data_IF_076893314339
#
_entry.id   IF_076893314339
#
_cell.length_a   1.000
_cell.length_b   1.000
_cell.length_c   1.000
_cell.angle_alpha   90.00
_cell.angle_beta   90.00
_cell.angle_gamma   90.00
#
_symmetry.space_group_name_H-M   'P 1'
#
loop_
_entity.id
_entity.type
_entity.pdbx_description
1 polymer ?
#
# COMPACT_ATOMS: atom_id res chain seq x y z
N UNK A 1 -6.90 -9.71 17.96
CA UNK A 1 -6.47 -9.73 16.90
C UNK A 1 -5.95 -8.49 15.62
N UNK A 2 -4.33 -8.40 16.24
CA UNK A 2 -3.57 -7.28 15.78
C UNK A 2 -3.55 -7.57 13.83
N UNK A 3 -3.56 -5.83 14.05
CA UNK A 3 -3.28 -5.71 12.13
C UNK A 3 -1.80 -6.77 11.38
N UNK A 4 -1.46 -6.80 12.64
CA UNK A 4 -0.14 -7.58 11.68
C UNK A 4 0.02 -8.93 11.76
N UNK A 5 -1.06 -9.45 12.63
CA UNK A 5 -2.07 -10.97 12.66
C UNK A 5 -2.51 -10.93 11.42
N UNK A 6 -3.33 -10.17 10.95
CA UNK A 6 -3.98 -9.76 9.53
C UNK A 6 -2.84 -10.02 8.50
N UNK A 7 -1.53 -9.42 8.56
CA UNK A 7 -1.12 -9.54 7.48
C UNK A 7 -0.25 -10.72 7.48
N UNK A 8 0.18 -11.33 8.26
CA UNK A 8 0.46 -12.76 8.73
C UNK A 8 -0.26 -14.04 8.55
N UNK A 9 -1.57 -13.90 8.82
CA UNK A 9 -2.76 -14.99 7.97
C UNK A 9 -2.89 -14.94 6.86
N UNK A 10 -1.52 -15.58 6.63
CA UNK A 10 -1.46 -16.65 5.14
C UNK A 10 -2.78 -17.58 4.77
N UNK A 11 -2.78 -18.40 5.93
CA UNK A 11 -3.31 -19.73 6.00
C UNK A 11 -5.00 -19.65 6.44
N UNK A 12 -5.30 -18.18 6.72
CA UNK A 12 -6.74 -18.41 7.16
C UNK A 12 -7.84 -17.68 6.12
N UNK A 13 -7.49 -17.54 5.21
CA UNK A 13 -8.43 -16.80 4.28
C UNK A 13 -8.78 -18.38 3.45
N UNK A 14 -10.38 -18.30 3.25
CA UNK A 14 -11.02 -19.45 2.69
C UNK A 14 -10.60 -19.42 1.54
N UNK A 15 -10.06 -20.21 0.93
CA UNK A 15 -9.73 -20.64 -0.39
C UNK A 15 -10.91 -19.97 -1.75
N UNK A 16 -12.43 -20.16 -1.12
CA UNK A 16 -13.22 -19.67 -1.76
C UNK A 16 -13.08 -17.91 -2.44
N UNK A 17 -12.56 -17.49 -0.73
CA UNK A 17 -12.55 -16.09 -1.24
C UNK A 17 -11.12 -15.23 -1.94
N UNK A 18 -10.14 -16.49 -1.74
CA UNK A 18 -8.65 -16.23 -2.95
C UNK A 18 -9.21 -15.97 -3.94
N UNK A 19 -10.12 -17.26 -4.33
CA UNK A 19 -10.40 -17.38 -6.14
C UNK A 19 -11.30 -16.17 -6.52
N UNK A 20 -12.15 -15.71 -5.39
CA UNK A 20 -13.06 -14.52 -5.66
C UNK A 20 -11.80 -13.24 -6.16
N UNK A 21 -10.96 -13.11 -5.13
CA UNK A 21 -10.45 -11.99 -5.48
C UNK A 21 -9.44 -12.11 -6.57
N UNK A 22 -9.13 -13.81 -6.50
CA UNK A 22 -8.37 -13.80 -8.27
C UNK A 22 -9.11 -13.40 -9.33
N UNK A 23 -9.81 -13.60 -9.49
CA UNK A 23 -11.13 -13.46 -10.45
C UNK A 23 -11.52 -11.86 -10.50
N UNK A 24 -11.88 -11.54 -9.57
CA UNK A 24 -11.74 -9.99 -9.86
C UNK A 24 -10.56 -8.85 -10.18
N UNK A 25 -9.39 -9.07 -9.84
CA UNK A 25 -8.44 -8.48 -10.06
C UNK A 25 -8.17 -8.95 -11.38
N UNK A 26 -8.18 -10.02 -11.50
CA UNK A 26 -8.40 -10.39 -13.30
C UNK A 26 -8.98 -9.89 -14.09
N UNK A 27 -10.40 -9.68 -13.75
CA UNK A 27 -11.69 -8.85 -14.46
C UNK A 27 -11.19 -7.61 -14.30
N UNK A 28 -10.85 -6.59 -13.25
CA UNK A 28 -10.23 -5.09 -12.82
C UNK A 28 -9.55 -4.75 -13.90
N UNK A 29 -8.27 -5.64 -14.17
CA UNK A 29 -7.19 -5.97 -14.86
C UNK A 29 -7.39 -5.84 -16.27
N UNK A 30 -8.37 -6.64 -16.85
CA UNK A 30 -9.05 -6.54 -18.42
C UNK A 30 -9.77 -5.92 -18.78
N UNK A 31 -10.82 -5.89 -18.05
CA UNK A 31 -12.19 -4.57 -18.04
C UNK A 31 -12.47 -3.15 -17.25
N UNK A 32 -11.73 -3.29 -16.78
CA UNK A 32 -12.07 -2.22 -15.49
C UNK A 32 -12.42 -2.81 -14.59
N UNK A 33 -12.91 -1.95 -13.18
CA UNK A 33 -13.77 -2.11 -12.22
C UNK A 33 -15.29 -1.51 -12.88
N UNK A 34 -15.65 -0.98 -13.83
CA UNK A 34 -16.82 -0.29 -13.98
C UNK A 34 -17.45 -1.35 -15.00
N UNK A 35 -16.60 -1.72 -16.18
CA UNK A 35 -16.71 -3.10 -17.19
C UNK A 35 -16.62 -4.50 -16.22
N UNK A 36 -16.88 -4.53 -15.12
CA UNK A 36 -17.00 -5.97 -14.35
C UNK A 36 -17.95 -5.83 -13.30
N UNK A 37 -19.12 -6.52 -13.10
CA UNK A 37 -20.32 -7.02 -12.75
C UNK A 37 -19.82 -7.86 -12.03
N UNK A 38 -20.48 -8.54 -10.02
CA UNK A 38 -20.09 -9.31 -9.35
C UNK A 38 -20.58 -10.55 -10.02
N UNK A 39 -21.26 -10.81 -10.97
CA UNK A 39 -21.73 -12.11 -11.65
C UNK A 39 -20.67 -12.83 -12.22
N UNK A 40 -19.80 -11.53 -13.43
CA UNK A 40 -18.48 -12.05 -14.03
C UNK A 40 -18.06 -12.67 -12.98
N UNK A 41 -17.33 -11.73 -11.96
CA UNK A 41 -16.66 -12.13 -10.75
C UNK A 41 -16.58 -13.95 -10.11
N UNK A 42 -17.81 -14.04 -10.23
CA UNK A 42 -18.93 -15.37 -9.94
C UNK A 42 -18.24 -16.36 -10.77
N UNK A 43 -18.60 -16.04 -11.92
CA UNK A 43 -18.47 -17.26 -13.30
C UNK A 43 -16.85 -17.52 -13.25
N UNK A 44 -15.95 -16.40 -13.35
CA UNK A 44 -14.57 -16.50 -13.54
C UNK A 44 -14.18 -17.44 -12.39
N UNK A 45 -14.95 -17.13 -11.12
CA UNK A 45 -14.06 -17.74 -10.09
C UNK A 45 -14.83 -19.20 -10.02
N UNK A 46 -15.26 -19.85 -10.65
CA UNK A 46 -16.27 -20.84 -10.88
C UNK A 46 -17.13 -21.26 -9.37
N UNK A 47 -17.47 -20.33 -8.94
CA UNK A 47 -18.68 -20.09 -7.88
C UNK A 47 -19.37 -19.51 -8.31
N UNK A 48 -20.86 -20.21 -7.23
CA UNK A 48 -22.28 -19.65 -7.41
C UNK A 48 -21.97 -18.24 -6.81
N UNK A 49 -23.09 -16.99 -7.47
CA UNK A 49 -23.70 -15.76 -7.39
C UNK A 49 -23.44 -15.79 -5.80
N UNK A 50 -24.53 -16.96 -5.17
CA UNK A 50 -24.98 -17.05 -3.14
C UNK A 50 -23.51 -16.92 -2.72
N UNK A 51 -22.75 -18.31 -3.52
CA UNK A 51 -21.31 -17.91 -2.45
C UNK A 51 -20.78 -16.70 -2.54
N UNK A 52 -20.15 -15.80 -3.71
CA UNK A 52 -19.91 -14.76 -4.13
C UNK A 52 -20.82 -13.32 -2.81
N UNK A 53 -21.65 -13.10 -3.04
CA UNK A 53 -22.79 -12.04 -2.20
C UNK A 53 -22.78 -12.63 -0.42
N UNK A 54 -22.55 -13.97 -0.71
CA UNK A 54 -22.53 -14.14 1.11
C UNK A 54 -20.90 -13.31 1.70
N UNK A 55 -20.27 -13.81 0.85
CA UNK A 55 -18.62 -13.01 1.33
C UNK A 55 -18.33 -11.24 0.99
N UNK A 56 -18.80 -10.97 -0.31
CA UNK A 56 -18.73 -9.67 -0.70
C UNK A 56 -19.98 -9.14 -0.99
N UNK A 57 -20.50 -8.46 -0.34
CA UNK A 57 -22.20 -8.21 -0.74
C UNK A 57 -22.76 -7.43 -1.67
N UNK A 58 -21.28 -6.71 -1.56
CA UNK A 58 -21.45 -5.46 -2.72
C UNK A 58 -20.30 -5.43 -3.36
N UNK A 59 -19.88 -5.28 -4.66
CA UNK A 59 -18.84 -4.35 -5.38
C UNK A 59 -17.90 -3.55 -4.64
N UNK A 60 -18.22 -3.00 -4.31
CA UNK A 60 -16.98 -1.96 -3.39
C UNK A 60 -16.71 -2.83 -2.67
N UNK A 61 -17.53 -4.05 -1.87
CA UNK A 61 -16.53 -4.80 -0.83
C UNK A 61 -15.17 -5.84 -1.66
N UNK A 62 -15.57 -5.98 -2.97
CA UNK A 62 -14.86 -6.20 -4.07
C UNK A 62 -13.55 -5.75 -4.04
N UNK A 63 -13.38 -4.69 -4.23
CA UNK A 63 -12.61 -3.28 -4.91
C UNK A 63 -12.16 -3.36 -3.43
N UNK A 64 -12.65 -3.28 -1.96
CA UNK A 64 -11.51 -3.16 -1.23
C UNK A 64 -10.97 -4.18 -0.42
N UNK A 65 -12.01 -5.44 -0.48
CA UNK A 65 -10.84 -6.75 -0.15
C UNK A 65 -9.41 -6.71 -1.65
N UNK A 66 -9.79 -6.59 -2.88
CA UNK A 66 -8.76 -7.24 -4.00
C UNK A 66 -7.63 -5.64 -3.67
N UNK A 67 -7.97 -4.24 -2.84
CA UNK A 67 -7.01 -3.19 -2.97
C UNK A 67 -6.20 -3.74 -1.44
N UNK A 68 -6.89 -4.42 -0.07
CA UNK A 68 -6.42 -5.00 0.80
C UNK A 68 -5.12 -6.28 0.68
N UNK A 69 -5.78 -6.78 0.02
CA UNK A 69 -5.21 -8.08 -0.55
C UNK A 69 -3.58 -7.90 -1.64
N UNK A 70 -3.95 -6.34 -2.25
CA UNK A 70 -2.59 -6.02 -3.18
C UNK A 70 -1.82 -5.43 -2.21
N UNK A 71 -2.37 -4.52 -1.03
CA UNK A 71 -1.56 -4.02 0.00
C UNK A 71 -0.55 -5.38 0.60
N UNK A 72 -1.08 -6.31 0.89
CA UNK A 72 -0.86 -7.64 1.74
C UNK A 72 0.67 -7.92 1.06
N UNK A 73 0.22 -8.25 -0.36
CA UNK A 73 1.65 -8.31 -1.52
C UNK A 73 2.47 -7.34 -1.37
N UNK A 74 2.35 -6.27 -1.55
CA UNK A 74 3.23 -5.36 -1.88
C UNK A 74 4.13 -5.16 -0.34
N UNK A 75 3.23 -5.38 1.10
CA UNK A 75 4.15 -4.92 2.34
C UNK A 75 5.19 -6.10 2.70
N UNK A 76 4.44 -7.57 2.07
CA UNK A 76 5.61 -8.56 1.88
C UNK A 76 7.00 -8.22 0.86
N UNK A 77 6.65 -8.15 -0.42
CA UNK A 77 7.62 -7.47 -1.20
C UNK A 77 8.80 -6.78 -0.80
N UNK A 78 7.64 -5.79 0.24
CA UNK A 78 8.66 -4.32 0.77
C UNK A 78 10.03 -5.31 1.77
N UNK A 79 8.81 -6.22 2.68
CA UNK A 79 9.43 -7.09 4.25
C UNK A 79 11.03 -7.64 3.53
N UNK A 80 10.60 -8.15 2.61
CA UNK A 80 11.81 -9.36 2.14
C UNK A 80 13.01 -8.45 1.43
N UNK A 81 12.38 -7.09 1.01
CA UNK A 81 13.48 -6.54 0.35
C UNK A 81 14.26 -5.67 1.48
N UNK A 82 13.53 -5.29 2.44
CA UNK A 82 14.61 -4.35 3.75
C UNK A 82 15.10 -5.38 4.91
N UNK A 83 14.74 -6.51 4.54
CA UNK A 83 15.32 -7.90 5.60
C UNK A 83 16.45 -8.20 5.51
N UNK A 84 17.21 -8.04 6.45
CA UNK A 84 18.58 -8.25 7.01
C UNK A 84 19.57 -7.16 6.58
N UNK A 85 18.99 -5.93 6.54
CA UNK A 85 19.56 -4.11 6.07
C UNK A 85 20.14 -4.22 7.38
N UNK A 86 21.12 -3.87 7.64
CA UNK A 86 22.16 -4.07 9.28
C UNK A 86 21.29 -2.59 10.08
N UNK A 87 20.47 -1.33 9.06
CA UNK A 87 20.95 -0.26 10.04
C UNK A 87 19.22 0.54 9.34
N UNK A 88 18.27 0.90 10.58
CA UNK A 88 17.14 1.93 10.16
C UNK A 88 17.73 2.85 8.56
N UNK A 89 18.32 3.24 8.47
CA UNK A 89 18.82 4.10 7.28
C UNK A 89 18.95 3.60 6.12
N UNK A 90 19.32 2.46 6.00
CA UNK A 90 19.53 1.68 4.85
C UNK A 90 18.38 0.80 4.53
N UNK A 91 17.28 0.77 5.91
CA UNK A 91 15.86 -0.51 5.38
C UNK A 91 15.58 1.50 4.88
N UNK A 92 15.11 2.42 5.26
CA UNK A 92 14.58 3.80 4.74
C UNK A 92 15.23 3.60 3.51
N UNK A 93 16.05 3.75 3.26
CA UNK A 93 16.64 4.19 1.61
C UNK A 93 16.34 3.29 0.69
N UNK A 94 16.63 1.95 0.76
CA UNK A 94 15.88 0.72 0.20
C UNK A 94 14.53 0.75 0.22
N UNK A 95 14.03 0.62 1.12
CA UNK A 95 12.51 0.32 1.15
C UNK A 95 11.56 1.48 0.55
N UNK A 96 12.16 3.21 0.51
CA UNK A 96 11.61 4.12 -0.50
C UNK A 96 11.93 3.40 -1.51
N UNK A 97 13.15 2.77 -2.19
CA UNK A 97 13.37 2.90 -3.28
C UNK A 97 12.17 1.44 -3.64
N UNK A 98 12.66 0.35 -3.08
CA UNK A 98 11.49 -0.66 -3.45
C UNK A 98 9.80 0.12 -3.57
N UNK A 99 9.50 0.27 -2.49
CA UNK A 99 8.03 1.64 -3.08
C UNK A 99 8.27 1.95 -4.02
N UNK A 100 8.38 2.56 -4.23
CA UNK A 100 8.33 3.44 -5.92
C UNK A 100 8.29 2.55 -6.84
N UNK A 101 9.07 1.58 -6.97
CA UNK A 101 9.42 0.46 -8.18
C UNK A 101 8.18 -0.29 -8.02
N UNK A 102 7.81 -1.10 -7.05
CA UNK A 102 6.69 -1.90 -6.52
C UNK A 102 5.45 -0.90 -7.62
N UNK A 103 5.34 0.02 -6.91
CA UNK A 103 4.29 1.06 -7.26
C UNK A 103 4.29 1.21 -8.45
N UNK A 104 5.31 1.71 -9.45
CA UNK A 104 5.49 2.15 -10.48
C UNK A 104 5.27 0.79 -11.51
N UNK A 105 5.52 -0.56 -11.64
CA UNK A 105 5.21 -1.22 -11.82
C UNK A 105 3.84 -2.44 -11.51
N UNK A 106 3.24 -1.65 -10.69
CA UNK A 106 1.70 -2.20 -10.41
C UNK A 106 0.57 -2.19 -11.49
N UNK A 107 0.25 -3.27 -12.20
CA UNK A 107 -0.39 -2.95 -13.55
C UNK A 107 -1.71 -2.22 -13.10
N UNK A 108 -2.62 -2.81 -12.14
CA UNK A 108 -3.53 -2.89 -12.06
C UNK A 108 -3.68 -1.22 -11.67
N UNK A 109 -3.30 -0.74 -10.48
CA UNK A 109 -3.10 0.26 -9.83
C UNK A 109 -2.85 1.73 -11.05
N UNK A 110 -1.94 1.17 -11.85
CA UNK A 110 -1.65 2.14 -13.24
C UNK A 110 -2.77 2.02 -14.06
N UNK A 111 -3.30 1.07 -14.57
CA UNK A 111 -4.63 1.18 -15.34
C UNK A 111 -5.94 1.53 -14.76
N UNK A 112 -6.14 1.71 -13.56
CA UNK A 112 -7.06 1.90 -12.81
C UNK A 112 -7.09 3.64 -13.13
N UNK A 113 -5.80 3.84 -11.90
CA UNK A 113 -5.12 5.42 -12.15
C UNK A 113 -5.27 6.31 -13.75
N UNK A 114 -5.06 5.65 -14.57
CA UNK A 114 -4.94 6.16 -16.21
C UNK A 114 -6.54 5.84 -16.56
N UNK A 115 -7.27 4.64 -16.52
CA UNK A 115 -8.45 5.06 -17.39
C UNK A 115 -9.60 5.29 -16.36
N UNK A 116 -9.81 4.64 -14.71
CA UNK A 116 -10.70 4.76 -14.33
C UNK A 116 -10.38 5.55 -12.75
N UNK A 117 -9.49 6.91 -12.66
CA UNK A 117 -9.57 7.55 -11.94
C UNK A 117 -10.44 7.56 -10.65
N UNK A 118 -11.53 8.64 -10.99
CA UNK A 118 -13.20 8.53 -10.04
C UNK A 118 -12.92 7.17 -9.36
N UNK A 119 -12.58 6.08 -9.32
CA UNK A 119 -13.17 4.76 -8.98
C UNK A 119 -11.99 4.55 -7.89
N UNK A 120 -10.56 4.58 -7.92
CA UNK A 120 -9.61 4.54 -7.62
C UNK A 120 -9.21 5.09 -6.59
N UNK A 121 -9.26 7.09 -6.84
CA UNK A 121 -8.58 8.00 -6.22
C UNK A 121 -9.41 8.16 -4.47
N UNK A 122 -10.44 8.21 -4.60
CA UNK A 122 -11.04 7.79 -3.48
C UNK A 122 -10.77 7.07 -2.51
N UNK A 123 -9.89 5.90 -3.16
CA UNK A 123 -9.08 4.81 -1.92
C UNK A 123 -7.76 5.07 -1.81
N UNK A 124 -7.58 6.09 -2.59
CA UNK A 124 -6.31 6.69 -2.13
C UNK A 124 -5.83 8.24 -1.34
N UNK A 125 -7.14 8.44 -1.42
CA UNK A 125 -7.43 9.85 -0.81
C UNK A 125 -8.40 9.97 0.49
N UNK A 126 -9.99 9.99 0.42
CA UNK A 126 -10.10 10.25 1.60
C UNK A 126 -11.22 8.90 1.90
N UNK A 127 -10.79 7.75 1.22
CA UNK A 127 -11.27 6.38 1.84
C UNK A 127 -9.75 5.95 2.49
N UNK A 128 -8.59 6.39 2.27
CA UNK A 128 -7.34 5.83 2.48
C UNK A 128 -6.94 5.27 3.87
N UNK A 129 -8.00 5.93 5.20
CA UNK A 129 -7.28 5.63 6.46
C UNK A 129 -7.53 4.38 6.38
N UNK A 130 -8.33 3.11 6.33
CA UNK A 130 -8.28 1.92 6.71
C UNK A 130 -6.72 1.23 6.01
N UNK A 131 -6.12 1.99 5.00
CA UNK A 131 -5.00 1.08 4.47
C UNK A 131 -3.45 1.91 4.81
N UNK A 132 -3.89 3.04 5.30
CA UNK A 132 -2.84 3.88 5.77
C UNK A 132 -2.69 4.07 7.63
N UNK A 133 -3.48 3.05 8.09
CA UNK A 133 -3.40 2.54 9.36
C UNK A 133 -2.54 1.18 9.43
N UNK A 134 -2.71 0.18 8.13
CA UNK A 134 -2.26 -1.39 8.26
C UNK A 134 -0.74 -0.71 7.96
N UNK A 135 -0.30 0.28 6.57
CA UNK A 135 0.87 0.48 6.12
C UNK A 135 1.79 1.33 7.49
N UNK A 136 0.88 1.91 7.93
CA UNK A 136 1.75 2.90 9.06
C UNK A 136 2.07 1.65 10.23
N UNK A 137 0.84 1.01 10.76
CA UNK A 137 1.75 -0.32 11.71
C UNK A 137 2.95 -1.02 11.18
N UNK A 138 3.03 -1.25 9.95
CA UNK A 138 3.96 -2.28 9.38
C UNK A 138 5.42 -1.43 9.49
N UNK A 139 5.23 -0.31 8.46
CA UNK A 139 6.40 0.62 8.66
C UNK A 139 7.20 0.76 9.83
N UNK A 140 6.19 1.52 10.94
CA UNK A 140 6.60 1.95 12.18
C UNK A 140 7.34 0.43 13.41
N UNK A 141 6.72 -0.98 12.83
CA UNK A 141 7.22 -2.00 13.65
C UNK A 141 8.74 -2.20 12.73
N UNK A 142 9.24 -1.44 12.25
CA UNK A 142 10.68 -1.72 11.49
C UNK A 142 11.46 -0.27 11.90
N UNK A 143 10.78 0.67 13.10
CA UNK A 143 11.93 1.41 13.16
C UNK A 143 11.85 1.35 14.91
N UNK A 144 12.94 1.43 15.28
CA UNK A 144 13.72 1.73 16.93
C UNK A 144 13.32 3.16 16.99
N UNK A 145 12.04 4.19 17.43
CA UNK A 145 12.17 5.05 17.51
C UNK A 145 10.92 5.50 18.14
N UNK A 146 10.52 6.64 19.20
CA UNK A 146 9.67 6.79 19.93
C UNK A 146 8.48 7.92 18.74
N UNK A 147 8.86 8.51 17.98
CA UNK A 147 8.32 8.80 16.74
C UNK A 147 7.92 8.18 15.60
N UNK A 148 7.80 6.62 15.59
CA UNK A 148 8.10 5.44 14.51
C UNK A 148 6.97 6.13 13.97
N UNK A 149 5.63 5.98 14.31
CA UNK A 149 3.99 5.92 13.60
C UNK A 149 4.73 7.42 12.98
N UNK A 150 4.81 8.27 13.35
CA UNK A 150 5.19 10.08 12.60
C UNK A 150 5.84 9.63 11.41
N UNK A 151 6.52 8.72 11.94
CA UNK A 151 7.56 8.83 10.49
C UNK A 151 7.35 8.11 9.57
N UNK A 152 6.66 6.62 10.02
CA UNK A 152 6.08 5.94 8.94
C UNK A 152 5.37 6.63 8.32
N UNK A 153 3.98 7.54 8.97
CA UNK A 153 2.94 7.90 8.33
C UNK A 153 3.33 9.35 7.10
N UNK A 154 4.63 9.89 7.56
CA UNK A 154 5.44 11.03 6.48
C UNK A 154 5.69 10.05 5.87
N UNK A 155 6.60 8.66 5.66
CA UNK A 155 7.07 8.24 4.42
C UNK A 155 6.05 7.36 3.53
N UNK A 156 4.74 7.27 3.69
CA UNK A 156 3.73 7.07 3.34
C UNK A 156 3.13 7.85 2.81
N UNK A 157 2.95 9.10 2.91
CA UNK A 157 2.46 10.43 2.58
C UNK A 157 3.50 10.86 1.61
N UNK A 158 4.55 10.96 1.85
CA UNK A 158 5.36 11.18 -0.07
C UNK A 158 5.60 10.22 -0.17
N UNK A 159 5.77 9.18 -0.29
CA UNK A 159 5.24 7.75 -1.33
C UNK A 159 4.00 8.19 -2.07
N UNK A 160 3.13 8.22 -1.74
CA UNK A 160 1.41 8.51 -2.23
C UNK A 160 1.35 9.56 -2.99
N UNK A 161 2.59 10.97 -2.98
CA UNK A 161 2.27 12.18 -3.72
C UNK A 161 3.19 11.85 -4.61
N UNK A 162 4.33 11.22 -4.58
CA UNK A 162 5.11 10.67 -5.89
C UNK A 162 4.20 9.86 -6.87
N UNK A 163 3.12 8.58 -6.07
CA UNK A 163 2.01 8.24 -6.99
C UNK A 163 1.06 9.04 -7.49
N UNK A 164 0.45 9.37 -7.04
CA UNK A 164 -0.19 10.59 -7.56
C UNK A 164 -0.50 11.94 -8.58
N UNK A 165 0.93 11.92 -7.93
CA UNK A 165 1.22 13.23 -8.84
C UNK A 165 2.93 12.70 -9.51
N UNK A 166 3.09 12.30 -10.49
CA UNK A 166 4.30 11.67 -11.14
C UNK A 166 5.10 12.29 -11.70
N UNK A 167 4.66 13.52 -12.23
CA UNK A 167 5.76 14.55 -12.61
C UNK A 167 5.97 15.78 -11.68
N UNK A 168 7.20 15.70 -11.74
CA UNK A 168 8.47 16.23 -10.30
C UNK A 168 9.14 16.51 -10.95
N UNK A 169 9.88 17.44 -10.46
CA UNK A 169 11.01 18.35 -10.78
C UNK A 169 12.55 17.18 -10.00
N UNK A 170 11.78 16.60 -9.21
CA UNK A 170 12.91 15.57 -8.31
C UNK A 170 12.94 14.43 -9.10
N UNK A 171 14.17 13.99 -9.44
CA UNK A 171 14.57 12.94 -10.46
C UNK A 171 14.24 11.77 -9.65
N UNK A 172 13.16 10.94 -10.10
CA UNK A 172 13.16 9.65 -8.61
C UNK A 172 12.86 8.71 -10.10
N UNK A 173 13.54 8.41 -11.20
CA UNK A 173 13.09 7.84 -12.22
C UNK A 173 13.54 6.18 -12.35
N UNK A 174 14.97 6.11 -11.84
CA UNK A 174 15.41 4.89 -10.99
C UNK A 174 15.65 4.44 -10.00
N UNK A 175 15.55 3.39 -9.45
CA UNK A 175 15.57 3.33 -8.31
C UNK A 175 17.11 3.67 -7.28
N UNK A 176 18.21 4.42 -8.15
CA UNK A 176 19.12 4.89 -7.59
C UNK A 176 19.04 6.11 -7.44
N UNK A 177 18.47 6.88 -8.26
CA UNK A 177 17.65 8.28 -7.44
C UNK A 177 16.68 8.18 -6.67
N UNK A 178 15.89 6.71 -6.26
CA UNK A 178 14.78 6.91 -5.42
C UNK A 178 15.93 6.71 -3.87
N UNK A 179 17.36 5.78 -4.13
CA UNK A 179 17.73 5.82 -2.84
C UNK A 179 18.86 7.24 -2.78
N UNK A 180 18.99 7.79 -3.64
CA UNK A 180 19.77 9.12 -3.57
C UNK A 180 18.82 10.29 -3.02
N UNK A 181 17.71 10.29 -3.05
CA UNK A 181 16.50 10.92 -2.59
C UNK A 181 16.12 10.66 -1.28
N UNK A 182 16.40 9.21 -0.76
CA UNK A 182 16.21 8.99 0.34
C UNK A 182 16.96 9.07 1.58
N UNK A 183 18.31 8.44 0.87
CA UNK A 183 19.66 9.60 1.75
C UNK A 183 19.68 10.56 2.69
N UNK A 184 19.53 11.40 1.60
CA UNK A 184 19.86 12.87 1.50
C UNK A 184 18.34 13.68 1.95
N UNK A 185 16.78 13.27 2.26
CA UNK A 185 16.03 14.21 2.36
C UNK A 185 15.20 13.13 3.41
N UNK A 186 14.90 12.06 3.54
CA UNK A 186 14.46 11.01 4.67
C UNK A 186 15.21 10.26 5.84
N UNK A 187 16.33 10.35 5.46
CA UNK A 187 16.99 9.89 6.80
C UNK A 187 17.29 10.71 8.08
N UNK A 188 17.61 11.86 7.45
CA UNK A 188 17.81 12.81 8.52
C UNK A 188 16.07 12.86 9.40
N UNK A 189 15.05 12.39 9.26
CA UNK A 189 13.88 12.19 9.94
C UNK A 189 14.00 11.15 10.96
N UNK A 190 15.19 9.97 11.06
CA UNK A 190 15.48 9.41 12.05
C UNK A 190 16.14 9.71 13.23
N UNK A 191 16.93 11.16 12.90
CA UNK A 191 17.48 11.40 14.09
C UNK A 191 16.78 12.90 14.56
N UNK A 192 15.77 13.03 13.78
CA UNK A 192 15.42 14.24 14.44
C UNK A 192 14.42 14.12 15.51
N UNK A 193 13.84 12.93 15.70
CA UNK A 193 12.93 12.54 16.49
C UNK A 193 13.51 12.71 18.23
N UNK A 194 15.12 12.97 18.14
CA UNK A 194 15.67 12.88 19.26
C UNK A 194 15.74 14.27 19.89
N UNK A 195 15.60 15.27 19.02
CA UNK A 195 15.70 17.11 19.87
C UNK A 195 14.80 17.03 20.28
N UNK A 196 14.54 17.86 21.67
CA UNK A 196 14.17 18.13 22.59
C UNK A 196 12.92 19.22 22.18
N UNK A 197 11.11 18.80 22.60
CA UNK A 197 10.16 19.54 21.96
C UNK A 197 10.95 21.14 22.67
N UNK A 198 10.52 22.07 21.11
CA UNK A 198 10.79 23.59 21.83
C UNK A 198 9.72 23.76 22.93
N UNK A 199 10.29 24.55 23.85
CA UNK A 199 8.77 25.26 25.15
C UNK A 199 7.54 25.47 24.05
N UNK A 200 6.65 25.32 25.16
CA UNK A 200 5.43 25.69 25.03
C UNK A 200 5.71 27.39 24.44
N UNK A 201 5.25 28.14 23.74
CA UNK A 201 5.03 29.70 23.41
C UNK A 201 4.56 29.91 24.65
N UNK A 202 4.55 30.87 25.59
CA UNK A 202 3.87 31.21 26.66
C UNK A 202 2.99 32.25 26.09
N UNK A 203 1.43 32.47 26.10
CA UNK A 203 0.91 33.48 25.61
C UNK A 203 1.05 34.44 26.48
#
# INVERSE_FOLDING_TARGET
>A
MTLLELLHADDGTDSASERILDAAYARFLAYGVRGTTVDDVARQAGLSRVTVYRRFSRKNDLIQGVILRELRRFLRDFEQAVAGLPTPAEQVVEGFAVTLRLVRGHSLLGRLLAGEPGTILPHLTTGAEPYMAVAREFVASHLDSPDAEAIAEMFIRISLSFLLTPSSAIPLESDEQARAFARRHLVPFLSAGGAEAPPPCSA
#
